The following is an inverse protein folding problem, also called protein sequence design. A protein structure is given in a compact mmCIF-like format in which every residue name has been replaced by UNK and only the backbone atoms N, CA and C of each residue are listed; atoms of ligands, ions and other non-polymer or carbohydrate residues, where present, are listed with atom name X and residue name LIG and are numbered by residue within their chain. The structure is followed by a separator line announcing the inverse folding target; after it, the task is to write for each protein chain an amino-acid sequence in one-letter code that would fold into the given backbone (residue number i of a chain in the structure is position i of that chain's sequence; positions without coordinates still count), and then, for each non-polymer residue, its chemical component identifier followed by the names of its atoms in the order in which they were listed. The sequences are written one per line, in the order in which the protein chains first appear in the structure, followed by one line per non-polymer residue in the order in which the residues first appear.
data_IF_503093497578
#
_entry.id   IF_503093497578
#
_cell.length_a   1.000
_cell.length_b   1.000
_cell.length_c   1.000
_cell.angle_alpha   90.00
_cell.angle_beta   90.00
_cell.angle_gamma   90.00
#
_symmetry.space_group_name_H-M   'P 1'
#
loop_
_entity.id
_entity.type
_entity.pdbx_description
1 polymer ?
#
# COMPACT_ATOMS: atom_id res chain seq x y z
N UNK A 1 45.01 -66.21 -0.67
CA UNK A 1 45.89 -67.40 -0.15
C UNK A 1 46.03 -67.21 1.41
N UNK A 2 45.50 -68.68 1.91
CA UNK A 2 44.80 -69.22 3.40
C UNK A 2 46.00 -68.81 3.99
N UNK A 3 45.67 -67.99 5.42
CA UNK A 3 47.07 -67.98 5.95
C UNK A 3 46.73 -69.49 7.12
N UNK A 4 48.40 -69.49 7.41
CA UNK A 4 48.48 -70.77 8.38
C UNK A 4 47.70 -70.40 9.66
N UNK A 5 46.98 -71.90 10.22
CA UNK A 5 46.05 -71.57 11.60
C UNK A 5 46.77 -71.43 12.94
N UNK A 6 47.47 -70.37 12.84
CA UNK A 6 48.19 -70.22 14.26
C UNK A 6 47.87 -68.94 14.71
N UNK A 7 48.03 -68.35 16.00
CA UNK A 7 47.56 -67.54 17.16
C UNK A 7 48.35 -66.46 16.33
N UNK A 8 49.05 -66.94 15.97
CA UNK A 8 50.29 -65.27 15.44
C UNK A 8 50.22 -65.13 14.37
N UNK A 9 49.33 -65.81 13.28
CA UNK A 9 48.86 -65.36 11.83
C UNK A 9 48.07 -64.63 12.35
N UNK A 10 46.86 -65.58 12.66
CA UNK A 10 45.33 -64.64 13.36
C UNK A 10 45.53 -62.96 13.78
N UNK A 11 46.79 -62.97 14.69
CA UNK A 11 46.58 -61.56 15.29
C UNK A 11 47.08 -60.63 13.91
N UNK A 12 48.37 -61.31 13.10
CA UNK A 12 49.13 -60.46 12.43
C UNK A 12 47.88 -59.85 11.09
N UNK A 13 47.07 -60.99 10.83
CA UNK A 13 45.97 -60.62 9.98
C UNK A 13 45.07 -59.82 10.41
N UNK A 14 44.52 -59.95 11.62
CA UNK A 14 43.77 -59.09 12.35
C UNK A 14 44.26 -57.33 12.52
N UNK A 15 45.47 -57.26 13.13
CA UNK A 15 46.56 -56.29 12.93
C UNK A 15 46.46 -55.17 11.22
N UNK A 16 46.96 -56.25 9.93
CA UNK A 16 46.94 -55.89 8.80
C UNK A 16 45.72 -55.48 8.14
N UNK A 17 44.17 -55.90 8.59
CA UNK A 17 43.01 -55.68 8.24
C UNK A 17 42.61 -54.19 9.13
N UNK A 18 43.24 -54.54 10.44
CA UNK A 18 42.99 -52.96 11.23
C UNK A 18 43.94 -51.77 10.05
N UNK A 19 44.85 -52.00 9.93
CA UNK A 19 45.48 -51.43 9.52
C UNK A 19 44.76 -50.55 7.80
N UNK A 20 44.56 -51.78 7.42
CA UNK A 20 44.01 -51.39 5.85
C UNK A 20 42.48 -50.77 5.89
N UNK A 21 42.02 -50.59 6.54
CA UNK A 21 40.33 -50.14 6.89
C UNK A 21 40.32 -49.22 7.65
N UNK A 22 41.65 -49.07 8.72
CA UNK A 22 41.01 -47.71 9.80
C UNK A 22 41.74 -46.68 9.65
N UNK A 23 41.19 -45.53 8.74
CA UNK A 23 42.00 -44.52 8.51
C UNK A 23 41.29 -43.38 9.32
N UNK A 24 42.26 -42.60 9.92
CA UNK A 24 42.17 -41.36 11.25
C UNK A 24 42.50 -40.60 10.34
N UNK A 25 42.12 -39.27 10.66
CA UNK A 25 41.65 -37.67 10.28
C UNK A 25 41.87 -37.04 11.58
N UNK A 26 43.27 -36.22 11.51
CA UNK A 26 43.06 -35.58 13.15
C UNK A 26 43.04 -33.75 12.36
N UNK A 27 41.94 -33.03 12.66
CA UNK A 27 41.99 -31.52 12.43
C UNK A 27 42.18 -30.90 13.60
N UNK A 28 43.40 -30.15 13.76
CA UNK A 28 43.92 -29.20 14.66
C UNK A 28 44.53 -27.98 14.02
N UNK A 29 43.97 -27.34 14.92
CA UNK A 29 44.35 -26.11 14.80
C UNK A 29 45.80 -25.45 15.06
N UNK A 30 46.24 -24.91 14.23
CA UNK A 30 47.84 -24.38 14.34
C UNK A 30 47.75 -23.29 15.01
N UNK A 31 47.32 -22.68 15.20
CA UNK A 31 46.92 -21.48 16.42
C UNK A 31 47.27 -21.64 17.89
N UNK A 32 48.92 -21.12 18.73
CA UNK A 32 49.18 -21.30 19.73
C UNK A 32 50.56 -22.58 19.98
N UNK A 33 50.29 -22.56 20.98
CA UNK A 33 51.78 -23.83 21.32
C UNK A 33 51.23 -25.38 21.48
N UNK A 34 49.21 -25.04 21.53
CA UNK A 34 49.35 -26.70 22.34
C UNK A 34 49.68 -27.77 21.00
N UNK A 35 49.51 -27.52 19.55
CA UNK A 35 49.53 -28.37 18.11
C UNK A 35 51.20 -28.74 18.64
N UNK A 36 51.96 -27.32 18.77
CA UNK A 36 53.98 -27.62 18.55
C UNK A 36 54.06 -28.79 19.91
N UNK A 37 53.27 -28.42 21.53
CA UNK A 37 53.79 -30.06 22.28
C UNK A 37 53.20 -31.07 22.08
N UNK A 38 51.91 -31.18 21.56
CA UNK A 38 51.59 -32.66 20.66
C UNK A 38 52.74 -32.97 20.09
N UNK A 39 52.88 -32.60 18.99
CA UNK A 39 53.47 -33.02 18.06
C UNK A 39 55.28 -33.54 18.42
N UNK A 40 55.59 -32.85 19.20
CA UNK A 40 57.31 -33.45 20.38
C UNK A 40 56.69 -34.48 20.74
N UNK A 41 55.76 -34.55 21.73
CA UNK A 41 55.07 -35.19 22.72
C UNK A 41 54.92 -36.85 22.34
N UNK A 42 54.28 -36.91 20.45
CA UNK A 42 53.72 -37.48 20.01
C UNK A 42 54.39 -37.56 18.44
N UNK A 43 55.61 -38.22 18.49
CA UNK A 43 56.37 -38.03 17.03
C UNK A 43 55.34 -38.72 15.97
N UNK A 44 54.73 -39.57 16.32
CA UNK A 44 54.05 -40.76 15.17
C UNK A 44 52.97 -39.68 14.21
N UNK A 45 52.60 -38.65 14.98
CA UNK A 45 51.98 -37.71 14.58
C UNK A 45 52.76 -37.25 13.00
N UNK A 46 52.99 -36.77 13.21
CA UNK A 46 54.21 -36.40 12.31
C UNK A 46 54.57 -37.68 10.89
N UNK A 47 55.32 -38.23 11.77
CA UNK A 47 56.28 -39.11 10.81
C UNK A 47 54.77 -40.47 10.00
N UNK A 48 53.79 -40.88 10.70
CA UNK A 48 53.13 -41.58 10.17
C UNK A 48 51.64 -40.95 9.46
N UNK A 49 51.47 -39.45 9.64
CA UNK A 49 50.48 -38.92 8.74
C UNK A 49 50.73 -38.12 7.74
N UNK A 50 49.94 -37.87 6.53
CA UNK A 50 49.99 -37.05 5.75
C UNK A 50 49.15 -35.54 6.15
N UNK A 51 50.42 -34.52 6.31
CA UNK A 51 49.75 -33.00 6.56
C UNK A 51 49.49 -32.39 5.51
N UNK A 52 48.14 -31.98 5.85
CA UNK A 52 47.73 -30.93 4.92
C UNK A 52 47.18 -30.03 5.67
N UNK A 53 48.08 -28.58 4.77
CA UNK A 53 47.62 -27.88 5.46
C UNK A 53 46.21 -26.57 4.77
N UNK A 54 45.36 -26.06 5.31
CA UNK A 54 44.41 -25.38 5.29
C UNK A 54 44.59 -23.71 5.56
N UNK A 55 44.68 -23.39 4.21
CA UNK A 55 45.55 -21.49 3.86
C UNK A 55 43.94 -21.07 3.72
N UNK A 56 43.96 -19.86 4.17
CA UNK A 56 43.12 -18.86 3.79
C UNK A 56 42.37 -18.89 2.81
N UNK A 57 41.41 -18.50 2.18
CA UNK A 57 40.76 -18.54 0.74
C UNK A 57 41.71 -17.45 0.20
N UNK A 58 42.19 -17.73 -0.90
CA UNK A 58 42.68 -16.82 -1.94
C UNK A 58 41.39 -15.77 -2.56
N UNK A 59 42.03 -14.83 -3.68
CA UNK A 59 40.99 -13.66 -3.64
C UNK A 59 40.37 -14.58 -4.96
N UNK A 60 40.61 -15.14 -5.49
CA UNK A 60 39.86 -15.86 -6.47
C UNK A 60 38.81 -16.71 -6.13
N UNK A 61 39.60 -17.56 -4.82
CA UNK A 61 38.30 -18.82 -4.33
C UNK A 61 36.74 -17.30 -3.54
N UNK A 62 37.63 -16.55 -2.72
CA UNK A 62 36.23 -15.43 -2.42
C UNK A 62 35.42 -15.43 -3.52
N UNK A 63 36.18 -14.93 -4.96
CA UNK A 63 35.01 -14.46 -5.75
C UNK A 63 34.15 -15.47 -6.24
N UNK A 64 34.39 -16.78 -6.00
CA UNK A 64 33.81 -17.92 -6.90
C UNK A 64 32.75 -18.34 -6.20
N UNK A 65 33.35 -18.35 -4.96
CA UNK A 65 32.41 -18.33 -3.63
C UNK A 65 31.30 -17.72 -3.89
N UNK A 66 31.66 -16.14 -4.14
CA UNK A 66 30.34 -15.25 -3.89
C UNK A 66 29.83 -15.51 -5.34
N UNK A 67 30.14 -15.92 -5.94
CA UNK A 67 29.51 -16.13 -7.23
C UNK A 67 28.58 -16.91 -7.13
N UNK A 68 28.91 -17.55 -6.87
CA UNK A 68 28.22 -18.99 -6.60
C UNK A 68 26.83 -18.87 -5.79
N UNK A 69 26.86 -18.11 -4.44
CA UNK A 69 26.03 -17.69 -3.40
C UNK A 69 25.21 -16.40 -4.00
N UNK A 70 25.43 -15.89 -4.62
CA UNK A 70 24.84 -15.10 -5.25
C UNK A 70 24.18 -15.47 -6.76
N UNK A 71 23.75 -16.29 -7.12
CA UNK A 71 23.65 -16.71 -8.40
C UNK A 71 22.02 -16.81 -8.41
N UNK A 72 21.49 -17.33 -7.31
CA UNK A 72 19.98 -17.13 -7.10
C UNK A 72 19.59 -15.56 -7.10
N UNK A 73 20.51 -14.78 -7.04
CA UNK A 73 19.75 -13.68 -6.79
C UNK A 73 20.07 -12.25 -7.99
N UNK A 74 18.41 -12.02 -8.77
CA UNK A 74 18.96 -10.68 -9.36
C UNK A 74 19.44 -9.59 -8.91
N UNK A 75 21.14 -9.76 -9.53
CA UNK A 75 21.57 -8.14 -9.28
C UNK A 75 21.73 -7.26 -10.28
N UNK A 76 21.31 -7.62 -11.46
CA UNK A 76 20.80 -6.92 -12.38
C UNK A 76 22.75 -7.16 -13.45
N UNK A 77 22.54 -5.69 -13.98
CA UNK A 77 24.18 -4.96 -14.53
C UNK A 77 25.23 -5.15 -13.57
N UNK A 78 25.39 -5.23 -12.47
CA UNK A 78 26.25 -5.00 -10.85
C UNK A 78 27.08 -6.14 -10.25
N UNK A 79 26.42 -7.13 -10.79
CA UNK A 79 26.53 -8.54 -10.12
C UNK A 79 28.43 -8.43 -10.03
N UNK A 80 28.82 -8.16 -11.09
CA UNK A 80 30.66 -8.04 -10.83
C UNK A 80 31.42 -6.92 -9.90
N UNK A 81 30.62 -5.12 -9.82
CA UNK A 81 30.73 -4.96 -8.81
C UNK A 81 30.62 -5.45 -7.10
N UNK A 82 29.77 -6.10 -6.84
CA UNK A 82 28.93 -6.53 -6.29
C UNK A 82 30.19 -7.44 -5.19
N UNK A 83 30.05 -8.54 -6.38
CA UNK A 83 31.31 -9.60 -5.88
C UNK A 83 32.54 -9.06 -5.53
N UNK A 84 33.18 -7.80 -6.29
CA UNK A 84 34.53 -7.57 -6.28
C UNK A 84 34.73 -6.76 -4.56
N UNK A 85 33.53 -5.89 -4.65
CA UNK A 85 33.11 -5.22 -3.04
C UNK A 85 33.45 -6.29 -2.11
N UNK A 86 32.66 -7.37 -2.25
CA UNK A 86 32.60 -8.61 -1.50
C UNK A 86 33.77 -8.84 -0.59
N UNK A 87 34.59 -9.15 -1.98
CA UNK A 87 36.11 -9.81 -1.36
C UNK A 87 37.07 -8.21 -1.39
N UNK A 88 36.84 -7.46 -1.63
CA UNK A 88 37.77 -6.32 -0.96
C UNK A 88 37.72 -6.11 0.41
N UNK A 89 36.31 -6.04 0.85
CA UNK A 89 35.43 -6.06 2.16
C UNK A 89 36.13 -6.99 3.16
N UNK A 90 36.43 -8.36 2.88
CA UNK A 90 36.73 -9.54 3.17
C UNK A 90 37.94 -9.09 4.09
N UNK A 91 38.91 -9.10 2.57
CA UNK A 91 40.06 -8.78 2.52
C UNK A 91 40.89 -7.62 3.27
N UNK A 92 39.84 -6.56 3.25
CA UNK A 92 40.40 -5.20 4.50
C UNK A 92 40.14 -5.57 5.82
N UNK A 93 39.24 -6.81 6.47
CA UNK A 93 39.08 -7.08 7.15
C UNK A 93 40.00 -8.10 7.72
N UNK A 94 40.79 -8.73 7.20
CA UNK A 94 41.94 -9.27 7.18
C UNK A 94 43.45 -8.54 7.74
N UNK A 95 43.47 -7.16 6.82
CA UNK A 95 44.36 -6.52 7.33
C UNK A 95 44.41 -5.34 8.50
N UNK A 96 43.06 -5.05 8.56
CA UNK A 96 42.32 -4.65 9.92
C UNK A 96 43.02 -5.62 11.12
N UNK A 97 42.65 -6.70 11.04
CA UNK A 97 42.72 -7.51 12.27
C UNK A 97 43.94 -7.43 12.62
N UNK A 98 45.26 -7.81 11.49
CA UNK A 98 46.71 -8.11 12.17
C UNK A 98 47.14 -6.63 12.27
N UNK A 99 46.38 -5.29 12.04
CA UNK A 99 46.86 -3.97 12.82
C UNK A 99 46.01 -4.04 14.05
N UNK A 100 44.97 -4.35 14.16
CA UNK A 100 44.44 -4.25 15.57
C UNK A 100 45.35 -4.98 16.68
N UNK A 101 45.89 -6.50 16.37
CA UNK A 101 46.47 -7.46 17.16
C UNK A 101 47.85 -6.47 17.40
N UNK A 102 48.58 -5.88 15.94
CA UNK A 102 49.59 -5.13 16.68
C UNK A 102 49.49 -4.12 17.61
N UNK A 103 48.24 -3.19 17.66
CA UNK A 103 48.24 -2.18 18.28
C UNK A 103 47.68 -2.26 19.52
N UNK A 104 46.62 -3.10 19.78
CA UNK A 104 46.20 -3.26 20.73
C UNK A 104 46.37 -4.43 21.39
N UNK A 105 47.17 -5.32 21.06
CA UNK A 105 47.81 -6.78 21.76
C UNK A 105 46.36 -7.49 21.80
N UNK A 106 45.09 -7.44 20.64
CA UNK A 106 43.68 -8.24 21.29
C UNK A 106 44.03 -8.97 19.30
N UNK A 107 43.73 -10.32 20.14
CA UNK A 107 43.44 -10.68 18.47
C UNK A 107 41.73 -10.67 17.68
N UNK A 108 41.94 -10.94 16.85
CA UNK A 108 40.34 -11.08 15.89
C UNK A 108 41.03 -12.33 15.08
N UNK A 109 39.92 -13.22 14.67
CA UNK A 109 39.92 -13.91 13.77
C UNK A 109 39.03 -14.45 12.76
N UNK A 110 39.20 -14.04 11.57
CA UNK A 110 38.99 -14.05 10.75
C UNK A 110 38.62 -15.45 9.86
N UNK A 111 37.49 -15.78 9.89
CA UNK A 111 37.45 -17.16 9.13
C UNK A 111 36.54 -16.91 7.86
N UNK A 112 36.51 -18.29 6.69
CA UNK A 112 35.82 -18.55 5.88
C UNK A 112 34.23 -18.16 6.28
N UNK A 113 34.02 -18.97 7.19
CA UNK A 113 32.89 -19.03 7.82
C UNK A 113 32.04 -17.33 8.40
N UNK A 114 32.85 -16.37 8.79
CA UNK A 114 32.64 -14.86 8.21
C UNK A 114 31.95 -14.45 7.18
N UNK A 115 32.55 -14.48 5.98
CA UNK A 115 32.85 -14.75 5.05
C UNK A 115 30.99 -14.84 4.10
N UNK A 116 30.63 -16.16 4.45
CA UNK A 116 29.48 -16.83 4.21
C UNK A 116 28.57 -16.24 4.55
N UNK A 117 28.60 -15.79 6.29
CA UNK A 117 27.36 -15.24 7.06
C UNK A 117 27.60 -13.92 6.13
N UNK A 118 28.36 -13.24 6.08
CA UNK A 118 28.42 -11.58 5.45
C UNK A 118 27.54 -11.77 3.90
N UNK A 119 28.55 -12.88 3.16
CA UNK A 119 27.08 -13.18 1.89
C UNK A 119 25.79 -13.27 2.19
N UNK A 120 25.18 -13.89 3.47
CA UNK A 120 24.02 -14.68 3.24
C UNK A 120 23.07 -13.18 4.48
N UNK A 121 23.64 -12.96 5.01
CA UNK A 121 23.04 -11.22 5.44
C UNK A 121 22.78 -10.53 4.66
N UNK A 122 23.76 -10.47 3.46
CA UNK A 122 23.89 -9.21 1.86
C UNK A 122 22.52 -9.88 1.35
N UNK A 123 22.53 -11.63 1.43
CA UNK A 123 21.24 -11.74 0.51
C UNK A 123 19.69 -12.02 1.10
N UNK A 124 19.94 -12.16 2.45
CA UNK A 124 18.89 -12.35 3.59
C UNK A 124 18.25 -10.36 3.39
N UNK A 125 19.48 -9.51 3.52
CA UNK A 125 18.67 -8.04 3.94
C UNK A 125 18.14 -7.48 2.51
N UNK A 126 19.17 -8.19 1.46
CA UNK A 126 18.77 -7.53 0.15
C UNK A 126 16.83 -7.65 -0.21
N UNK A 127 16.85 -9.14 0.00
CA UNK A 127 15.04 -10.00 -0.43
C UNK A 127 14.61 -8.67 1.10
N UNK A 128 15.32 -8.88 1.87
CA UNK A 128 13.99 -7.92 2.87
C UNK A 128 13.85 -5.99 2.30
N UNK A 129 14.50 -5.57 1.70
CA UNK A 129 14.63 -4.33 1.52
C UNK A 129 13.53 -4.02 0.27
N UNK A 130 13.82 -5.09 -0.84
CA UNK A 130 13.37 -5.09 -2.19
C UNK A 130 11.30 -5.21 -1.70
N UNK A 131 11.43 -6.18 -1.21
CA UNK A 131 9.93 -6.91 -0.70
C UNK A 131 9.22 -5.13 -0.05
N UNK A 132 9.94 -4.94 1.09
CA UNK A 132 9.78 -3.10 1.52
C UNK A 132 9.24 -2.34 0.87
N UNK A 133 10.35 -2.04 0.08
CA UNK A 133 10.62 -1.17 -0.75
C UNK A 133 9.27 -1.24 -2.23
N UNK A 134 8.84 -2.63 -2.72
CA UNK A 134 8.10 -3.26 -3.37
C UNK A 134 6.42 -2.86 -2.91
N UNK A 135 6.56 -3.23 -1.58
CA UNK A 135 5.04 -2.93 -0.91
C UNK A 135 4.96 -1.59 -0.84
N UNK A 136 5.81 -0.30 -0.62
CA UNK A 136 6.20 1.02 -0.60
C UNK A 136 5.12 1.59 -1.91
N UNK A 137 5.68 1.43 -3.00
CA UNK A 137 5.73 1.24 -4.07
C UNK A 137 4.45 0.64 -4.82
N UNK A 138 3.96 -0.06 -4.53
CA UNK A 138 2.56 -0.53 -4.64
C UNK A 138 1.08 0.35 -3.78
N UNK A 139 2.18 0.52 -2.63
CA UNK A 139 0.72 1.63 -2.16
C UNK A 139 1.00 3.33 -3.20
N UNK A 140 2.08 3.08 -2.94
CA UNK A 140 2.00 4.55 -3.87
C UNK A 140 1.03 4.74 -5.82
N UNK A 141 1.17 3.21 -5.67
CA UNK A 141 0.33 3.25 -7.11
C UNK A 141 -1.14 3.62 -6.98
N UNK A 142 -1.21 2.75 -5.71
CA UNK A 142 -2.48 2.59 -5.91
C UNK A 142 -3.18 3.83 -5.40
N UNK A 143 -2.24 4.41 -4.31
CA UNK A 143 -2.80 6.19 -4.37
C UNK A 143 -2.60 6.73 -5.64
N UNK A 144 -1.87 6.49 -6.33
CA UNK A 144 -1.68 7.32 -7.49
C UNK A 144 -2.75 7.30 -8.48
N UNK A 145 -3.44 5.92 -8.64
CA UNK A 145 -4.56 5.47 -9.37
C UNK A 145 -5.80 6.41 -8.58
N UNK A 146 -6.18 5.98 -7.23
CA UNK A 146 -7.33 6.80 -6.79
C UNK A 146 -7.13 8.85 -6.94
N UNK A 147 -6.09 9.14 -7.29
CA UNK A 147 -6.29 10.55 -7.63
C UNK A 147 -6.60 10.87 -9.03
N UNK A 148 -5.88 10.00 -9.87
CA UNK A 148 -6.55 9.93 -11.36
C UNK A 148 -7.52 9.85 -11.60
N UNK A 149 -8.40 8.72 -10.83
CA UNK A 149 -9.90 8.19 -11.21
C UNK A 149 -11.11 9.39 -10.01
N UNK A 150 -10.63 10.03 -8.93
CA UNK A 150 -10.80 11.72 -8.74
C UNK A 150 -10.47 12.59 -9.61
N UNK A 151 -9.91 12.85 -10.18
CA UNK A 151 -9.41 13.81 -11.37
C UNK A 151 -10.46 13.47 -12.62
N UNK A 152 -10.35 12.59 -13.03
CA UNK A 152 -11.52 12.16 -14.37
C UNK A 152 -13.02 12.29 -13.76
N UNK A 153 -13.29 11.81 -12.27
CA UNK A 153 -14.72 11.72 -12.15
C UNK A 153 -15.31 13.57 -11.69
N UNK A 154 -14.32 14.39 -11.17
CA UNK A 154 -14.29 15.45 -11.33
C UNK A 154 -14.45 16.79 -12.23
N UNK A 155 -13.67 16.30 -13.45
CA UNK A 155 -13.76 16.50 -14.78
C UNK A 155 -15.56 16.25 -14.99
N UNK A 156 -15.85 14.92 -15.14
CA UNK A 156 -17.13 15.00 -15.91
C UNK A 156 -18.17 15.46 -14.68
N UNK A 157 -18.06 15.92 -13.41
CA UNK A 157 -18.96 16.49 -12.68
C UNK A 157 -18.59 18.17 -13.27
N UNK A 158 -17.50 18.58 -13.38
CA UNK A 158 -17.86 19.75 -14.20
C UNK A 158 -18.49 20.31 -15.86
N UNK A 159 -18.40 19.00 -16.19
CA UNK A 159 -19.12 19.11 -17.77
C UNK A 159 -20.52 19.26 -17.17
N UNK A 160 -21.12 18.28 -16.36
CA UNK A 160 -22.81 18.10 -16.07
C UNK A 160 -23.11 19.25 -14.98
N UNK A 161 -22.43 19.91 -14.56
CA UNK A 161 -22.87 21.12 -13.28
C UNK A 161 -22.81 22.49 -14.49
N UNK A 162 -22.16 21.97 -15.97
CA UNK A 162 -22.15 23.12 -16.32
C UNK A 162 -23.17 23.23 -17.25
N UNK A 163 -23.75 22.08 -17.67
CA UNK A 163 -25.32 21.72 -18.31
C UNK A 163 -26.09 22.53 -17.70
N UNK A 164 -26.69 21.74 -16.08
CA UNK A 164 -27.61 21.62 -15.10
C UNK A 164 -27.23 23.43 -14.72
N UNK A 165 -26.26 24.11 -14.63
CA UNK A 165 -26.51 25.62 -14.73
C UNK A 165 -26.89 26.56 -15.77
N UNK A 166 -27.14 26.06 -16.95
CA UNK A 166 -27.79 26.52 -18.26
C UNK A 166 -29.14 26.55 -17.79
N UNK A 167 -29.74 24.94 -17.97
CA UNK A 167 -31.08 24.97 -17.67
C UNK A 167 -31.46 26.01 -16.19
N UNK A 168 -30.68 25.50 -15.06
CA UNK A 168 -31.55 26.47 -13.78
C UNK A 168 -31.30 27.66 -14.15
N UNK A 169 -30.40 28.29 -14.49
CA UNK A 169 -30.58 30.05 -15.32
C UNK A 169 -31.46 30.13 -16.10
N UNK A 170 -32.02 29.55 -17.09
CA UNK A 170 -33.34 29.62 -18.05
C UNK A 170 -34.86 29.32 -16.99
N UNK A 171 -34.63 28.26 -16.20
CA UNK A 171 -36.03 27.89 -15.44
C UNK A 171 -35.81 29.12 -14.31
N UNK A 172 -34.66 29.88 -14.00
CA UNK A 172 -35.37 31.03 -13.15
C UNK A 172 -35.72 32.31 -13.66
N UNK A 173 -34.78 32.42 -14.71
CA UNK A 173 -35.52 33.68 -15.92
C UNK A 173 -37.27 32.97 -16.06
N UNK A 174 -37.79 32.09 -16.61
CA UNK A 174 -39.10 31.98 -16.88
C UNK A 174 -39.72 31.81 -15.83
N UNK A 175 -39.24 31.36 -14.45
CA UNK A 175 -40.11 31.93 -13.18
C UNK A 175 -40.48 33.41 -12.69
N UNK A 176 -39.29 34.13 -13.07
CA UNK A 176 -39.27 35.53 -12.48
C UNK A 176 -40.29 36.08 -13.51
N UNK A 177 -40.13 35.62 -14.65
CA UNK A 177 -41.38 36.37 -15.51
C UNK A 177 -42.50 35.83 -15.48
N UNK A 178 -42.78 34.85 -14.79
CA UNK A 178 -44.28 34.68 -14.43
C UNK A 178 -44.41 34.96 -13.23
N UNK A 179 -43.76 34.97 -12.35
CA UNK A 179 -44.02 36.02 -11.09
C UNK A 179 -44.37 37.36 -11.07
N UNK A 180 -43.76 37.91 -12.38
CA UNK A 180 -44.24 39.06 -12.58
C UNK A 180 -45.39 39.24 -12.94
N UNK A 181 -46.06 38.12 -13.91
CA UNK A 181 -47.32 38.26 -14.50
C UNK A 181 -48.50 37.61 -13.40
N UNK A 182 -47.77 36.87 -12.58
CA UNK A 182 -48.94 36.35 -11.29
C UNK A 182 -49.24 37.61 -10.49
N UNK A 183 -47.94 38.80 -10.27
CA UNK A 183 -47.69 39.76 -9.40
C UNK A 183 -49.01 40.99 -9.69
N UNK A 184 -49.03 41.19 -11.11
CA UNK A 184 -50.07 41.84 -12.27
C UNK A 184 -51.15 41.70 -11.97
N UNK A 185 -51.31 40.11 -12.59
CA UNK A 185 -52.77 39.55 -12.33
C UNK A 185 -53.33 39.70 -10.84
N UNK A 186 -52.57 39.52 -9.66
CA UNK A 186 -53.27 39.51 -8.38
C UNK A 186 -53.77 41.22 -8.32
N UNK A 187 -52.95 42.21 -8.57
CA UNK A 187 -53.52 43.55 -8.33
C UNK A 187 -54.95 43.36 -9.44
N UNK A 188 -54.71 43.12 -10.50
CA UNK A 188 -56.34 42.98 -11.18
C UNK A 188 -57.21 42.85 -10.34
N UNK A 189 -57.21 41.22 -9.78
CA UNK A 189 -57.86 40.67 -9.25
C UNK A 189 -58.62 41.13 -7.94
N UNK A 190 -57.62 41.60 -7.09
CA UNK A 190 -57.97 42.63 -6.12
C UNK A 190 -58.83 43.89 -6.58
N UNK A 191 -58.20 44.65 -7.60
CA UNK A 191 -58.90 46.07 -7.74
C UNK A 191 -60.24 45.50 -7.94
N UNK A 192 -60.46 43.98 -9.44
CA UNK A 192 -61.81 43.77 -9.38
C UNK A 192 -62.99 43.42 -8.35
N UNK A 193 -62.10 42.72 -7.61
CA UNK A 193 -62.62 42.46 -6.16
C UNK A 193 -63.11 43.30 -4.85
N UNK A 194 -62.51 44.44 -5.18
CA UNK A 194 -62.82 46.21 -4.15
C UNK A 194 -63.79 46.30 -5.44
N UNK A 195 -64.47 46.52 -6.62
CA UNK A 195 -64.94 46.80 -7.19
C UNK A 195 -66.68 45.84 -7.23
N UNK A 196 -65.90 45.06 -7.00
CA UNK A 196 -67.20 44.00 -6.86
C UNK A 196 -68.21 43.84 -5.48
N UNK A 197 -67.27 44.06 -4.72
CA UNK A 197 -67.61 44.36 -2.72
C UNK A 197 -68.41 45.79 -3.21
N UNK A 198 -67.79 46.90 -3.77
CA UNK A 198 -68.45 48.67 -3.76
C UNK A 198 -70.21 47.68 -4.38
N UNK A 199 -69.92 47.00 -5.52
CA UNK A 199 -71.33 46.86 -6.34
C UNK A 199 -72.25 46.11 -5.27
N UNK A 200 -71.92 45.02 -4.41
CA UNK A 200 -72.96 43.87 -3.71
C UNK A 200 -72.78 45.46 -2.44
N UNK A 201 -72.41 46.08 -1.94
CA UNK A 201 -72.89 47.36 -1.48
C UNK A 201 -73.96 48.55 -1.71
N UNK A 202 -73.46 48.62 -2.87
CA UNK A 202 -75.03 49.31 -4.02
C UNK A 202 -76.10 48.52 -4.06
N UNK A 203 -75.66 47.50 -4.43
CA UNK A 203 -77.20 46.61 -4.77
C UNK A 203 -77.95 46.22 -3.62
N UNK A 204 -77.44 46.29 -2.33
CA UNK A 204 -78.07 46.10 -0.71
C UNK A 204 -79.03 47.21 -1.00
N UNK A 205 -78.21 48.39 -0.36
CA UNK A 205 -79.02 49.65 -0.97
C UNK A 205 -79.91 49.97 -2.07
N UNK A 206 -79.87 49.00 -3.14
CA UNK A 206 -81.05 49.21 -4.31
C UNK A 206 -82.11 48.48 -3.41
N UNK A 207 -81.74 47.48 -3.41
CA UNK A 207 -82.70 46.37 -2.69
C UNK A 207 -83.24 46.60 -1.87
N UNK A 208 -82.80 46.81 -0.62
CA UNK A 208 -83.54 47.97 0.44
C UNK A 208 -84.53 49.01 -0.48
N UNK A 209 -83.94 49.84 -1.45
CA UNK A 209 -84.77 51.07 -2.23
C UNK A 209 -85.91 50.29 -2.53
N UNK A 210 -85.72 49.53 -3.29
CA UNK A 210 -86.55 48.15 -4.47
C UNK A 210 -87.48 47.53 -3.08
N UNK A 211 -87.80 47.30 -2.07
CA UNK A 211 -88.53 46.58 -1.26
C UNK A 211 -89.27 47.66 -0.60
N UNK A 212 -88.61 48.76 -0.21
CA UNK A 212 -89.47 50.54 -0.01
C UNK A 212 -90.82 50.13 -0.97
N UNK A 213 -90.17 50.48 -2.43
CA UNK A 213 -90.37 51.49 -3.67
C UNK A 213 -91.78 49.99 -3.50
N UNK A 214 -91.44 48.40 -3.24
CA UNK A 214 -92.66 47.30 -3.54
C UNK A 214 -93.85 47.68 -2.75
N UNK A 215 -93.58 47.64 -1.75
CA UNK A 215 -94.11 48.21 -0.43
C UNK A 215 -95.19 49.26 -0.57
N UNK A 216 -94.59 50.22 -1.01
CA UNK A 216 -95.50 51.62 -1.49
C UNK A 216 -96.47 51.43 -2.70
N UNK A 217 -96.09 50.55 -3.47
CA UNK A 217 -96.75 50.10 -4.87
C UNK A 217 -98.50 49.38 -4.49
N UNK A 218 -97.17 48.41 -3.82
CA UNK A 218 -98.63 47.21 -3.19
C UNK A 218 -99.75 47.90 -2.26
N UNK A 219 -99.30 48.53 -1.25
CA UNK A 219 -100.36 49.94 -0.98
C UNK A 219 -101.17 50.54 -1.83
N UNK A 220 -100.77 51.05 -2.62
CA UNK A 220 -101.19 52.17 -3.86
C UNK A 220 -102.15 51.31 -5.06
N UNK A 221 -101.79 49.39 -4.87
CA UNK A 221 -102.81 48.80 -5.66
C UNK A 221 -103.69 48.55 -4.67
N UNK A 222 -103.45 48.13 -3.43
CA UNK A 222 -104.89 47.69 -2.54
C UNK A 222 -105.70 48.63 -2.29
N UNK A 223 -105.43 49.99 -2.49
CA UNK A 223 -106.22 51.05 -2.82
C UNK A 223 -107.26 51.36 -3.87
N UNK A 224 -106.57 51.00 -4.79
CA UNK A 224 -107.37 50.83 -6.31
C UNK A 224 -108.69 49.71 -6.35
N UNK A 225 -107.99 48.61 -5.65
CA UNK A 225 -109.08 47.34 -6.38
C UNK A 225 -110.46 47.62 -5.56
N UNK A 226 -110.57 48.20 -4.60
CA UNK A 226 -112.23 48.45 -4.55
C UNK A 226 -112.58 49.79 -5.23
N UNK A 227 -112.01 50.26 -5.97
CA UNK A 227 -112.84 51.41 -7.22
C UNK A 227 -113.05 50.87 -8.54
N UNK A 228 -112.49 49.14 -9.22
CA UNK A 228 -112.50 48.62 -9.97
C UNK A 228 -113.80 47.64 -10.07
N UNK A 229 -114.07 47.35 -9.07
CA UNK A 229 -115.06 46.31 -8.23
C UNK A 229 -116.50 46.92 -8.52
N UNK A 230 -116.49 48.64 -8.46
CA UNK A 230 -117.58 48.94 -8.81
C UNK A 230 -118.30 49.44 -9.49
N UNK A 231 -117.33 48.98 -11.24
CA UNK A 231 -117.02 49.45 -11.91
C UNK A 231 -117.58 48.01 -13.40
N UNK A 232 -117.95 47.37 -13.07
CA UNK A 232 -118.36 45.88 -13.87
C UNK A 232 -119.70 44.98 -13.31
#
# INVERSE_FOLDING_TARGET
KGLVDTKDACWAYFVDKCRSNLHVVLAMSPVGETLRTRCRNFPGMVNNCVIDWFQPWPEQALESVAQVFLEEIDLLNHRNAVVSHMVMTHESVRSFSTRFAEQLKRNVYVTPKNYLDFTNNYKTSLVSNRSMIGDMSTRLDGGLQKLIQAADEVDKMQVTLSEAKIVVDQKTKECNELLVVIAENRKIVEAKQAAAAEKEEGLTVMAEKVTIDKEDAEAALAAAIPALEAAA
#
